data_IF_735852256571
#
_entry.id   IF_735852256571
#
_cell.length_a   1.000
_cell.length_b   1.000
_cell.length_c   1.000
_cell.angle_alpha   90.00
_cell.angle_beta   90.00
_cell.angle_gamma   90.00
#
_symmetry.space_group_name_H-M   'P 1'
#
loop_
_entity.id
_entity.type
_entity.pdbx_description
1 polymer ?
#
# COMPACT_ATOMS: atom_id res chain seq x y z
N UNK A 1 3.41 34.16 -8.21
CA UNK A 1 3.95 34.04 -7.18
C UNK A 1 2.29 33.31 -6.80
N UNK A 2 2.12 32.51 -7.10
CA UNK A 2 0.65 31.95 -6.04
C UNK A 2 1.33 31.07 -4.82
N UNK A 3 0.79 31.67 -3.82
CA UNK A 3 0.08 31.21 -2.35
C UNK A 3 -0.71 30.40 -2.90
N UNK A 4 -0.65 28.75 -2.25
CA UNK A 4 -1.49 28.22 -2.13
C UNK A 4 -2.47 28.47 -0.52
N UNK A 5 -3.43 28.55 -1.37
CA UNK A 5 -4.76 29.42 -0.55
C UNK A 5 -4.45 28.56 1.30
N UNK A 6 -4.01 28.52 2.23
CA UNK A 6 -4.11 28.20 3.51
C UNK A 6 -5.67 28.13 3.99
N UNK A 7 -6.61 28.52 3.25
CA UNK A 7 -7.79 28.20 3.36
C UNK A 7 -8.44 27.26 3.05
N UNK A 8 -7.86 25.79 3.39
CA UNK A 8 -8.81 24.72 3.40
C UNK A 8 -9.55 24.90 4.44
N UNK A 9 -11.02 24.56 4.45
CA UNK A 9 -11.68 23.86 5.40
C UNK A 9 -11.30 22.55 5.58
N UNK A 10 -10.35 22.21 5.80
CA UNK A 10 -10.23 20.88 6.42
C UNK A 10 -11.02 20.70 7.77
N UNK A 11 -11.80 19.19 6.86
CA UNK A 11 -12.50 18.58 7.77
C UNK A 11 -11.06 18.14 8.90
N UNK A 12 -11.44 18.68 10.12
CA UNK A 12 -10.10 18.82 11.12
C UNK A 12 -11.33 17.44 12.13
N UNK A 13 -11.24 16.20 11.65
CA UNK A 13 -11.72 14.84 12.63
C UNK A 13 -11.16 15.21 13.96
N UNK A 14 -11.84 15.48 14.90
CA UNK A 14 -11.64 15.27 15.89
C UNK A 14 -10.46 14.16 16.79
N UNK A 15 -9.63 14.46 17.60
CA UNK A 15 -8.47 13.60 18.09
C UNK A 15 -9.40 12.23 18.35
N UNK A 16 -10.49 12.09 19.20
CA UNK A 16 -11.29 10.97 19.42
C UNK A 16 -11.27 10.05 18.47
N UNK A 17 -12.21 10.79 17.32
CA UNK A 17 -11.98 10.42 16.01
C UNK A 17 -11.33 9.32 15.54
N UNK A 18 -9.95 9.91 15.20
CA UNK A 18 -9.04 9.33 14.88
C UNK A 18 -8.15 8.15 15.77
N UNK A 19 -8.02 8.14 16.80
CA UNK A 19 -8.53 7.49 17.49
C UNK A 19 -8.86 5.80 17.88
N UNK A 20 -10.65 6.42 17.84
CA UNK A 20 -11.16 5.10 17.08
C UNK A 20 -11.13 4.56 15.77
N UNK A 21 -11.00 5.62 15.35
CA UNK A 21 -10.41 4.57 13.46
C UNK A 21 -9.38 3.80 13.55
N UNK A 22 -8.02 4.24 14.09
CA UNK A 22 -7.12 3.43 14.58
C UNK A 22 -7.10 2.20 15.56
N UNK A 23 -8.32 2.40 16.95
CA UNK A 23 -8.75 0.86 17.61
C UNK A 23 -9.80 0.49 16.76
N UNK A 24 -10.36 0.76 15.81
CA UNK A 24 -11.37 -0.08 15.24
C UNK A 24 -10.41 -1.13 14.10
N UNK A 25 -9.44 -0.01 13.51
CA UNK A 25 -8.66 -0.92 11.97
C UNK A 25 -8.02 -2.10 13.01
N UNK A 26 -7.35 -1.52 14.35
CA UNK A 26 -6.63 -2.88 15.08
C UNK A 26 -7.55 -3.68 15.49
N UNK A 27 -8.39 -2.92 16.25
CA UNK A 27 -9.43 -4.75 16.79
C UNK A 27 -10.08 -5.62 15.72
N UNK A 28 -10.08 -4.77 14.03
CA UNK A 28 -10.82 -5.70 13.43
C UNK A 28 -9.37 -6.45 12.67
N UNK A 29 -8.22 -5.77 12.89
CA UNK A 29 -7.19 -6.89 11.89
C UNK A 29 -7.20 -7.70 13.38
N UNK A 30 -7.05 -7.36 14.45
CA UNK A 30 -7.31 -8.65 14.89
C UNK A 30 -8.26 -9.52 15.03
N UNK A 31 -9.22 -9.32 15.05
CA UNK A 31 -10.42 -10.21 14.91
C UNK A 31 -10.42 -11.07 13.98
N UNK A 32 -9.74 -10.58 12.85
CA UNK A 32 -9.63 -11.32 11.74
C UNK A 32 -8.72 -12.22 12.09
N UNK A 33 -7.24 -11.92 12.30
CA UNK A 33 -5.67 -12.75 12.50
C UNK A 33 -6.51 -13.82 13.73
N UNK A 34 -7.46 -13.44 14.71
CA UNK A 34 -8.00 -14.17 15.59
C UNK A 34 -9.25 -15.45 14.73
N UNK A 35 -10.15 -15.20 13.77
CA UNK A 35 -10.91 -15.85 13.38
C UNK A 35 -10.37 -16.82 12.72
N UNK A 36 -8.99 -16.69 12.13
CA UNK A 36 -8.18 -17.49 11.10
C UNK A 36 -7.20 -18.13 11.97
N UNK A 37 -7.29 -18.56 12.97
CA UNK A 37 -6.15 -19.67 13.49
C UNK A 37 -6.62 -20.83 13.35
N UNK A 38 -6.85 -21.16 11.96
CA UNK A 38 -7.23 -22.16 11.75
C UNK A 38 -6.10 -21.94 10.13
N UNK A 39 -4.91 -22.76 10.18
CA UNK A 39 -4.21 -22.44 8.80
C UNK A 39 -4.90 -23.28 7.94
N UNK A 40 -5.47 -22.42 6.55
CA UNK A 40 -5.95 -22.66 5.74
C UNK A 40 -5.12 -22.70 4.50
N UNK A 41 -4.80 -23.90 3.83
CA UNK A 41 -3.88 -23.91 2.69
C UNK A 41 -4.40 -22.85 1.53
N UNK A 42 -3.62 -22.10 0.50
CA UNK A 42 -4.32 -21.43 -0.39
C UNK A 42 -4.86 -22.38 -1.48
N UNK A 43 -6.41 -22.67 -2.12
CA UNK A 43 -6.95 -23.79 -2.38
C UNK A 43 -6.09 -23.50 -3.78
N UNK A 44 -5.54 -24.75 -4.35
CA UNK A 44 -4.67 -24.72 -5.66
C UNK A 44 -5.70 -24.17 -6.59
N UNK A 45 -5.06 -23.81 -7.71
CA UNK A 45 -5.72 -23.27 -9.11
C UNK A 45 -6.76 -23.88 -9.37
N UNK A 46 -6.58 -25.52 -9.18
CA UNK A 46 -7.79 -26.76 -9.86
C UNK A 46 -9.14 -26.54 -8.84
N UNK A 47 -8.61 -25.58 -7.61
CA UNK A 47 -10.05 -25.91 -7.00
C UNK A 47 -10.83 -24.72 -6.46
N UNK A 48 -9.74 -23.95 -7.92
CA UNK A 48 -11.03 -22.20 -7.79
C UNK A 48 -12.26 -22.32 -8.13
N UNK A 49 -13.16 -22.35 -7.11
CA UNK A 49 -14.36 -22.49 -7.74
C UNK A 49 -15.36 -21.11 -8.00
N UNK A 50 -16.76 -21.26 -8.20
CA UNK A 50 -17.31 -19.93 -8.71
C UNK A 50 -17.24 -18.81 -7.92
N UNK A 51 -17.23 -19.49 -6.45
CA UNK A 51 -17.44 -18.27 -5.39
C UNK A 51 -15.97 -17.65 -5.43
N UNK A 52 -14.98 -18.44 -5.91
CA UNK A 52 -13.70 -17.86 -5.59
C UNK A 52 -13.06 -16.36 -6.36
N UNK A 53 -13.55 -17.01 -7.91
CA UNK A 53 -13.82 -16.08 -8.55
C UNK A 53 -14.63 -14.85 -8.82
N UNK A 54 -15.71 -15.27 -7.99
CA UNK A 54 -16.86 -14.05 -7.73
C UNK A 54 -16.34 -13.41 -7.01
N UNK A 55 -15.18 -13.79 -5.82
CA UNK A 55 -14.60 -12.95 -5.05
C UNK A 55 -13.38 -11.92 -5.71
N UNK A 56 -12.91 -12.51 -6.69
CA UNK A 56 -11.74 -11.74 -6.98
C UNK A 56 -12.36 -10.57 -8.14
N UNK A 57 -12.67 -10.64 -8.68
CA UNK A 57 -13.61 -9.72 -9.30
C UNK A 57 -14.28 -8.73 -8.89
N UNK A 58 -15.32 -9.34 -7.74
CA UNK A 58 -15.41 -8.38 -6.45
C UNK A 58 -14.34 -7.07 -6.03
N UNK A 59 -13.28 -8.19 -5.26
CA UNK A 59 -12.30 -7.40 -4.99
C UNK A 59 -11.65 -6.40 -6.16
N UNK A 60 -11.89 -6.74 -7.60
CA UNK A 60 -10.95 -5.58 -8.62
C UNK A 60 -11.42 -4.89 -8.85
N UNK A 61 -13.21 -4.94 -8.77
CA UNK A 61 -14.19 -3.57 -9.08
C UNK A 61 -14.24 -3.03 -8.08
N UNK A 62 -13.96 -3.11 -6.51
CA UNK A 62 -14.06 -2.24 -5.34
C UNK A 62 -12.38 -1.78 -5.22
N UNK A 63 -11.56 -2.05 -6.15
CA UNK A 63 -10.41 -1.88 -6.21
C UNK A 63 -10.16 -0.88 -6.96
N UNK A 64 -10.76 -0.09 -8.42
CA UNK A 64 -11.03 0.66 -9.02
C UNK A 64 -11.72 1.56 -8.40
N UNK A 65 -12.72 1.02 -8.00
CA UNK A 65 -13.56 2.23 -7.11
C UNK A 65 -13.36 3.10 -6.81
N UNK A 66 -12.57 2.50 -5.27
CA UNK A 66 -12.07 3.07 -4.39
C UNK A 66 -11.07 4.60 -4.91
N UNK A 67 -10.19 3.73 -5.83
CA UNK A 67 -9.33 4.21 -6.59
C UNK A 67 -10.11 5.42 -6.95
N UNK A 68 -10.97 5.39 -7.66
CA UNK A 68 -12.00 6.12 -8.58
C UNK A 68 -12.11 7.85 -7.53
N UNK A 69 -12.72 7.17 -6.29
CA UNK A 69 -13.32 7.97 -5.21
C UNK A 69 -12.20 8.27 -4.79
N UNK A 70 -11.06 8.10 -4.23
CA UNK A 70 -9.71 8.73 -4.01
C UNK A 70 -9.45 9.92 -4.65
N UNK A 71 -9.49 9.34 -5.73
CA UNK A 71 -9.20 10.71 -7.01
C UNK A 71 -10.06 12.08 -7.40
N UNK A 72 -11.53 11.64 -6.83
CA UNK A 72 -12.49 12.62 -7.20
C UNK A 72 -12.11 13.03 -5.32
N UNK A 73 -12.01 12.75 -4.41
CA UNK A 73 -11.65 13.04 -2.94
C UNK A 73 -10.72 14.16 -2.79
N UNK A 74 -9.48 13.36 -3.71
CA UNK A 74 -8.02 14.28 -3.73
C UNK A 74 -8.30 15.35 -4.61
N UNK A 75 -9.33 15.83 -5.70
CA UNK A 75 -9.19 16.51 -6.01
C UNK A 75 -10.44 17.89 -5.64
N UNK A 76 -11.06 17.27 -4.93
CA UNK A 76 -12.19 18.34 -4.27
C UNK A 76 -11.25 18.98 -3.02
N UNK A 77 -10.54 18.03 -2.16
CA UNK A 77 -10.01 18.60 -0.79
C UNK A 77 -8.51 19.13 -1.16
N UNK A 78 -7.56 18.62 -1.71
CA UNK A 78 -6.51 19.00 -2.45
C UNK A 78 -5.90 19.80 -3.46
N UNK A 79 -7.02 19.35 -4.41
CA UNK A 79 -6.72 20.12 -5.72
C UNK A 79 -6.20 19.48 -6.87
N UNK A 80 -5.73 20.23 -8.23
CA UNK A 80 -5.78 19.34 -9.26
C UNK A 80 -4.17 19.44 -8.86
N UNK A 81 -3.40 20.50 -8.70
CA UNK A 81 -1.74 20.03 -8.59
C UNK A 81 -1.65 19.33 -8.03
N UNK A 82 -2.00 18.71 -6.79
CA UNK A 82 -1.91 17.63 -5.77
C UNK A 82 -2.31 16.34 -6.58
N UNK A 83 -3.03 16.54 -7.19
CA UNK A 83 -3.82 14.77 -7.49
C UNK A 83 -2.94 14.61 -8.83
N UNK A 84 -2.88 15.13 -9.02
CA UNK A 84 -1.93 15.00 -10.51
C UNK A 84 -0.35 14.71 -10.64
N UNK A 85 0.08 15.29 -9.06
CA UNK A 85 1.66 14.30 -9.07
C UNK A 85 1.14 13.75 -8.52
N UNK A 86 0.14 13.30 -7.60
CA UNK A 86 0.23 11.74 -6.10
C UNK A 86 -0.10 10.60 -6.81
N UNK A 87 -1.40 10.66 -7.87
CA UNK A 87 -2.21 9.20 -7.92
C UNK A 87 -0.89 9.38 -8.96
N UNK A 88 -0.64 10.20 -10.25
CA UNK A 88 0.34 9.17 -11.41
C UNK A 88 1.46 8.59 -10.53
N UNK A 89 2.50 9.11 -9.82
CA UNK A 89 3.38 8.97 -9.05
C UNK A 89 3.55 7.47 -8.29
N UNK A 90 2.12 7.82 -7.75
CA UNK A 90 1.95 6.43 -6.81
C UNK A 90 1.46 5.05 -6.94
N UNK A 91 0.74 5.02 -8.36
CA UNK A 91 0.12 4.04 -9.33
C UNK A 91 1.51 3.80 -10.17
N UNK A 92 2.29 4.58 -10.49
CA UNK A 92 3.68 3.75 -11.09
C UNK A 92 4.48 3.40 -10.58
N UNK A 93 4.66 3.98 -9.43
CA UNK A 93 5.60 3.01 -7.79
C UNK A 93 4.92 1.59 -7.47
N UNK A 94 3.58 1.61 -7.49
CA UNK A 94 3.02 0.17 -6.96
C UNK A 94 3.51 -0.52 -8.14
N UNK A 95 3.00 0.04 -9.64
CA UNK A 95 3.00 -0.82 -10.72
C UNK A 95 4.34 -1.26 -10.85
N UNK A 96 5.30 -0.33 -10.72
CA UNK A 96 7.13 -1.12 -10.63
C UNK A 96 7.39 -1.61 -9.85
N UNK A 97 6.75 -1.59 -8.11
CA UNK A 97 6.78 -2.63 -7.22
C UNK A 97 6.52 -4.20 -7.43
N UNK A 98 5.24 -4.38 -8.41
CA UNK A 98 4.43 -5.56 -8.65
C UNK A 98 5.30 -6.18 -9.79
N UNK A 99 5.88 -5.45 -10.66
CA UNK A 99 6.83 -5.78 -11.91
C UNK A 99 7.41 -7.37 -11.62
N UNK A 100 7.98 -7.49 -10.57
CA UNK A 100 9.07 -9.07 -10.02
C UNK A 100 8.47 -10.32 -9.82
N UNK A 101 7.05 -9.86 -9.57
CA UNK A 101 6.08 -10.86 -8.81
C UNK A 101 4.89 -11.53 -9.43
N UNK A 102 5.43 -13.10 -9.50
CA UNK A 102 3.82 -13.75 -10.09
C UNK A 102 2.63 -13.91 -9.17
N UNK A 103 3.16 -13.69 -7.67
CA UNK A 103 2.31 -13.67 -6.79
C UNK A 103 0.52 -13.98 -6.56
N UNK A 104 0.07 -13.85 -7.84
CA UNK A 104 -1.66 -13.37 -8.49
C UNK A 104 -2.02 -14.29 -8.83
N UNK A 105 -3.22 -14.33 -8.55
CA UNK A 105 -4.45 -15.31 -9.47
C UNK A 105 -4.81 -15.13 -10.89
N UNK A 106 -3.99 -15.88 -11.60
CA UNK A 106 -3.57 -15.49 -13.30
C UNK A 106 -5.23 -15.22 -13.96
N UNK A 107 -6.53 -15.45 -12.99
CA UNK A 107 -7.38 -15.14 -13.46
C UNK A 107 -8.00 -13.70 -13.38
N UNK A 108 -7.19 -13.02 -12.83
CA UNK A 108 -7.66 -11.63 -12.82
C UNK A 108 -7.76 -10.77 -14.27
N UNK A 109 -8.91 -10.47 -14.33
CA UNK A 109 -9.31 -9.54 -15.59
C UNK A 109 -8.17 -8.28 -16.01
N UNK A 110 -7.19 -7.60 -14.99
CA UNK A 110 -6.08 -6.76 -15.22
C UNK A 110 -5.08 -6.87 -14.73
N UNK A 111 -4.29 -7.79 -15.57
CA UNK A 111 -3.10 -7.89 -15.69
C UNK A 111 -1.83 -7.35 -15.94
N UNK A 112 -0.54 -6.82 -15.29
CA UNK A 112 0.10 -5.97 -15.85
C UNK A 112 1.60 -6.84 -15.51
N UNK A 113 2.87 -5.99 -16.38
CA UNK A 113 3.92 -6.74 -16.09
C UNK A 113 4.50 -8.33 -16.81
N UNK A 114 5.39 -8.65 -17.17
CA UNK A 114 6.19 -9.93 -17.47
C UNK A 114 5.08 -11.20 -16.46
N UNK A 115 4.79 -11.31 -15.42
CA UNK A 115 4.63 -12.49 -14.06
C UNK A 115 2.92 -11.55 -13.93
N UNK A 116 2.13 -11.41 -14.90
CA UNK A 116 1.05 -10.98 -14.50
C UNK A 116 0.35 -10.62 -13.45
N UNK A 117 0.95 -9.47 -12.89
CA UNK A 117 0.54 -8.92 -11.32
C UNK A 117 -0.79 -8.56 -11.56
N UNK A 118 -1.28 -8.49 -10.55
CA UNK A 118 -3.20 -7.31 -10.50
C UNK A 118 -3.03 -6.10 -10.15
N UNK A 119 -3.48 -5.69 -11.53
CA UNK A 119 -3.72 -4.16 -11.65
C UNK A 119 -4.51 -3.51 -10.50
N UNK A 120 -5.67 -3.97 -9.94
CA UNK A 120 -6.38 -3.86 -8.81
C UNK A 120 -5.24 -3.71 -7.44
N UNK A 121 -4.26 -4.71 -7.40
CA UNK A 121 -3.50 -4.64 -6.12
C UNK A 121 -2.64 -3.02 -6.10
N UNK A 122 -2.10 -2.29 -7.48
CA UNK A 122 -1.97 -1.58 -7.64
C UNK A 122 -2.62 -0.02 -7.32
N UNK A 123 -4.03 -0.59 -7.88
CA UNK A 123 -4.90 0.22 -7.34
C UNK A 123 -5.28 0.34 -5.56
N UNK A 124 -5.30 -0.32 -5.18
CA UNK A 124 -5.67 -0.86 -3.58
C UNK A 124 -4.46 -0.13 -2.70
N UNK A 125 -3.24 -0.14 -2.86
CA UNK A 125 -1.70 0.31 -2.31
C UNK A 125 -2.35 1.85 -2.53
N UNK A 126 -2.28 2.29 -3.78
CA UNK A 126 -2.51 3.33 -4.44
C UNK A 126 -3.31 4.44 -3.16
N UNK A 127 -4.64 3.44 -3.14
CA UNK A 127 -5.59 3.96 -2.43
C UNK A 127 -5.03 4.04 -0.85
N UNK A 128 -4.24 2.99 0.18
CA UNK A 128 -4.27 3.20 1.44
C UNK A 128 -2.81 4.25 1.33
N UNK A 129 -2.09 5.02 0.40
CA UNK A 129 -0.87 5.19 0.74
C UNK A 129 -1.58 6.83 0.75
N UNK A 130 -2.65 6.99 -0.38
CA UNK A 130 -3.56 8.12 -0.07
C UNK A 130 -4.17 8.71 1.20
N UNK A 131 -4.65 7.50 1.28
CA UNK A 131 -5.79 7.82 2.53
C UNK A 131 -4.99 7.90 4.22
N UNK A 132 -3.57 6.90 4.10
CA UNK A 132 -2.99 7.26 5.34
C UNK A 132 -1.78 8.30 5.41
N UNK A 133 -1.85 8.91 4.30
CA UNK A 133 -1.18 10.31 4.24
C UNK A 133 -2.15 11.57 4.20
N UNK A 134 -3.48 11.20 3.96
CA UNK A 134 -4.52 11.93 4.16
C UNK A 134 -4.55 12.22 6.05
N UNK A 135 -4.74 11.15 6.60
CA UNK A 135 -5.29 10.72 7.88
C UNK A 135 -4.05 11.60 8.51
N UNK A 136 -2.95 11.28 8.39
CA UNK A 136 -1.98 11.25 9.00
C UNK A 136 -1.67 13.47 9.10
N UNK A 137 -1.94 13.93 7.97
CA UNK A 137 -1.84 15.50 7.53
C UNK A 137 -3.17 16.07 8.47
N UNK A 138 -4.37 15.26 8.76
CA UNK A 138 -5.39 15.47 9.39
C UNK A 138 -5.14 15.34 10.69
N UNK A 139 -4.30 15.21 11.65
CA UNK A 139 -3.43 15.03 12.93
C UNK A 139 -3.05 16.43 13.44
N UNK A 140 -3.25 16.27 14.98
CA UNK A 140 -3.20 18.04 15.16
C UNK A 140 -1.27 18.03 15.79
N UNK A 141 -1.36 16.83 15.91
CA UNK A 141 0.61 17.10 16.31
C UNK A 141 1.32 16.97 15.23
N UNK A 142 2.43 18.02 15.38
CA UNK A 142 3.35 18.13 14.82
C UNK A 142 4.33 16.72 14.45
N UNK A 143 4.20 16.11 13.25
CA UNK A 143 4.95 14.90 13.41
C UNK A 143 6.50 15.48 12.42
N UNK A 144 7.03 15.04 12.38
CA UNK A 144 8.40 15.29 11.36
C UNK A 144 7.82 14.52 9.97
N UNK A 145 9.05 14.59 9.18
CA UNK A 145 8.81 13.85 7.88
C UNK A 145 8.68 12.32 7.51
N UNK A 146 10.00 11.98 8.31
CA UNK A 146 10.53 10.18 8.70
C UNK A 146 9.20 10.25 10.09
N UNK A 147 8.95 10.89 10.60
CA UNK A 147 7.57 10.14 11.77
C UNK A 147 6.08 9.62 10.89
N UNK A 148 6.00 11.21 10.24
CA UNK A 148 4.55 10.62 9.38
C UNK A 148 5.07 9.82 8.36
N UNK A 149 6.32 8.97 7.78
CA UNK A 149 6.59 8.13 7.31
C UNK A 149 6.40 6.93 8.16
N UNK A 150 7.09 6.45 9.34
CA UNK A 150 7.00 5.45 10.20
C UNK A 150 5.48 5.62 10.60
N UNK A 151 4.46 6.29 10.78
CA UNK A 151 3.43 5.88 11.34
C UNK A 151 2.87 5.59 10.05
N UNK A 152 2.30 6.25 8.99
CA UNK A 152 1.92 5.69 7.68
C UNK A 152 2.24 4.22 7.05
N UNK A 153 3.99 3.62 7.44
CA UNK A 153 4.42 2.58 7.31
C UNK A 153 3.22 1.22 8.37
N UNK A 154 3.74 1.89 9.30
CA UNK A 154 2.74 0.54 10.60
C UNK A 154 1.47 0.95 10.46
N UNK A 155 0.79 2.00 10.00
CA UNK A 155 -0.90 1.83 9.89
C UNK A 155 -0.79 0.87 8.54
N UNK A 156 -0.24 0.76 7.44
CA UNK A 156 -0.23 0.19 5.91
C UNK A 156 0.32 -1.31 6.58
N UNK A 157 1.05 -1.84 7.22
CA UNK A 157 1.17 -3.21 7.96
C UNK A 157 0.24 -3.74 8.35
N UNK A 158 -0.19 -2.33 9.15
CA UNK A 158 -1.42 -3.23 10.06
C UNK A 158 -2.63 -3.66 9.32
N UNK A 159 -2.46 -3.13 7.99
CA UNK A 159 -3.59 -3.60 7.34
C UNK A 159 -3.39 -4.89 6.04
N UNK A 160 -2.32 -4.82 5.96
CA UNK A 160 -1.28 -5.80 5.01
C UNK A 160 -1.42 -7.41 5.82
N UNK A 161 -0.82 -7.11 7.52
CA UNK A 161 -1.27 -8.28 8.40
C UNK A 161 -2.23 -9.55 8.23
N UNK A 162 -3.50 -8.70 8.14
CA UNK A 162 -4.76 -9.12 8.33
C UNK A 162 -5.03 -9.55 6.43
N UNK A 163 -4.86 -8.83 5.41
CA UNK A 163 -5.16 -8.14 4.13
C UNK A 163 -4.96 -10.01 3.62
N UNK A 164 -3.30 -9.69 3.64
CA UNK A 164 -2.50 -10.98 2.87
C UNK A 164 -2.63 -12.61 3.28
N UNK A 165 -2.85 -12.62 4.31
CA UNK A 165 -3.18 -14.08 4.82
C UNK A 165 -4.63 -14.34 4.82
N UNK A 166 -5.73 -13.36 4.47
CA UNK A 166 -7.16 -13.94 4.09
C UNK A 166 -6.87 -14.14 2.70
N UNK A 167 -6.42 -13.13 1.47
CA UNK A 167 -6.65 -13.19 -0.03
C UNK A 167 -5.57 -14.59 -0.20
N UNK A 168 -4.50 -14.68 0.57
CA UNK A 168 -3.97 -16.17 0.49
C UNK A 168 -5.00 -17.30 0.67
N UNK A 169 -5.68 -17.42 1.79
CA UNK A 169 -6.34 -18.27 1.84
C UNK A 169 -7.74 -18.65 0.92
N UNK A 170 -8.39 -17.34 0.45
CA UNK A 170 -8.62 -17.89 -0.73
C UNK A 170 -8.53 -17.44 -2.56
N UNK A 171 -7.21 -17.65 -2.35
CA UNK A 171 -6.32 -18.27 -3.42
C UNK A 171 -6.93 -17.03 -4.35
N UNK A 172 -6.55 -15.99 -3.98
CA UNK A 172 -6.27 -14.42 -4.60
C UNK A 172 -4.92 -14.20 -4.64
N UNK A 173 -4.36 -14.88 -3.85
CA UNK A 173 -2.39 -14.91 -3.92
C UNK A 173 -2.04 -15.92 -4.30
N UNK A 174 -0.86 -16.40 -4.42
CA UNK A 174 -0.06 -17.59 -4.49
C UNK A 174 1.33 -16.96 -3.86
N UNK A 175 1.69 -17.41 -3.11
CA UNK A 175 3.39 -17.58 -2.37
C UNK A 175 3.56 -18.57 -2.35
N UNK A 176 4.88 -18.67 -2.99
CA UNK A 176 5.82 -19.88 -2.75
C UNK A 176 7.04 -19.80 -1.90
N UNK A 177 6.59 -20.91 -0.98
CA UNK A 177 7.72 -20.62 0.24
C UNK A 177 9.44 -20.43 0.10
N UNK A 178 9.66 -19.70 -1.39
CA UNK A 178 11.01 -19.42 -1.59
C UNK A 178 10.63 -18.16 -2.27
N UNK A 179 11.69 -17.37 -2.03
CA UNK A 179 11.52 -16.19 -2.37
C UNK A 179 13.10 -15.78 -3.11
N UNK A 180 13.69 -15.65 -4.11
CA UNK A 180 14.19 -15.97 -5.44
C UNK A 180 15.26 -16.83 -4.71
N UNK A 181 14.68 -17.95 -4.81
CA UNK A 181 15.23 -19.20 -4.44
C UNK A 181 15.83 -19.49 -3.37
N UNK A 182 15.67 -18.67 -2.63
CA UNK A 182 15.67 -18.77 -0.95
C UNK A 182 14.57 -19.47 0.00
N UNK A 183 14.40 -20.34 0.98
CA UNK A 183 13.44 -20.71 1.66
C UNK A 183 13.27 -19.35 2.66
N UNK A 184 11.57 -19.24 2.83
CA UNK A 184 10.94 -17.64 3.60
C UNK A 184 10.58 -18.05 4.54
N UNK A 185 10.98 -17.32 6.00
CA UNK A 185 10.21 -17.79 7.11
C UNK A 185 8.49 -17.12 6.50
N UNK A 186 7.50 -17.82 6.62
CA UNK A 186 5.99 -17.41 6.42
C UNK A 186 5.47 -16.82 7.90
N UNK A 187 4.22 -16.53 7.40
CA UNK A 187 3.47 -15.96 7.72
C UNK A 187 1.76 -16.12 8.06
N UNK A 188 0.82 -17.14 8.59
CA UNK A 188 -0.22 -17.68 7.48
C UNK A 188 0.15 -18.20 6.01
N UNK A 189 1.29 -18.23 5.63
CA UNK A 189 1.67 -18.75 4.13
C UNK A 189 2.14 -17.44 3.85
N UNK A 190 1.85 -16.20 4.25
CA UNK A 190 2.71 -14.83 3.33
C UNK A 190 4.09 -15.05 3.50
N UNK A 191 5.36 -14.82 3.15
CA UNK A 191 6.24 -14.67 3.46
C UNK A 191 6.74 -13.35 3.75
N UNK A 192 7.43 -13.59 5.28
CA UNK A 192 7.65 -11.93 5.87
C UNK A 192 8.02 -10.99 5.23
N UNK A 193 8.75 -11.27 4.43
CA UNK A 193 9.57 -10.32 3.38
C UNK A 193 8.36 -9.44 3.04
N UNK A 194 7.30 -10.15 2.98
CA UNK A 194 5.66 -9.05 1.75
C UNK A 194 5.26 -7.95 3.08
N UNK A 195 5.59 -8.14 4.05
CA UNK A 195 4.80 -7.07 4.96
C UNK A 195 6.38 -6.25 5.33
N UNK A 196 7.52 -6.76 5.50
CA UNK A 196 8.26 -5.18 5.21
C UNK A 196 8.87 -4.46 4.22
N UNK A 197 8.17 -5.38 2.99
CA UNK A 197 8.48 -4.12 1.89
C UNK A 197 7.30 -3.47 1.67
N UNK A 198 6.13 -4.23 2.17
CA UNK A 198 5.12 -2.78 2.05
C UNK A 198 5.09 -1.80 3.32
N UNK A 199 5.71 -2.48 4.66
CA UNK A 199 6.42 -1.26 5.41
C UNK A 199 6.91 0.26 4.95
N UNK A 200 8.41 -0.47 3.90
CA UNK A 200 9.30 0.39 3.59
C UNK A 200 8.50 1.21 2.16
N UNK A 201 7.48 0.63 1.36
CA UNK A 201 7.13 1.37 0.12
C UNK A 201 6.30 2.45 0.77
N UNK A 202 5.45 2.38 2.09
CA UNK A 202 4.64 3.23 2.24
C UNK A 202 5.21 4.53 2.78
N UNK A 203 6.29 4.27 3.97
CA UNK A 203 7.46 4.53 4.64
C UNK A 203 8.07 5.78 3.77
N UNK A 204 8.80 5.51 2.31
CA UNK A 204 9.71 5.97 1.53
C UNK A 204 8.64 6.61 0.69
N UNK A 205 7.87 6.91 0.08
CA UNK A 205 6.99 6.95 -0.91
C UNK A 205 6.26 8.11 0.28
N UNK A 206 5.59 7.86 1.46
CA UNK A 206 5.18 9.13 2.10
C UNK A 206 5.96 10.09 2.79
N UNK A 207 7.09 9.87 3.05
CA UNK A 207 8.70 10.32 3.03
C UNK A 207 8.99 11.44 1.97
N UNK A 208 9.41 11.10 0.61
CA UNK A 208 9.39 11.22 -0.59
C UNK A 208 8.46 12.26 -1.09
N UNK A 209 6.70 11.93 -0.59
CA UNK A 209 5.88 13.20 -0.92
C UNK A 209 6.06 14.53 -0.35
N UNK A 210 5.74 13.96 1.26
CA UNK A 210 6.22 15.52 2.18
C UNK A 210 7.21 16.05 1.59
N UNK A 211 8.67 15.78 1.50
CA UNK A 211 9.82 16.49 0.80
C UNK A 211 9.59 17.01 -0.39
N UNK A 212 8.84 16.27 -1.37
CA UNK A 212 8.51 17.34 -2.63
C UNK A 212 7.56 18.00 -2.45
N UNK A 213 6.60 17.73 -1.43
CA UNK A 213 5.41 18.90 -1.06
C UNK A 213 5.90 20.55 -0.13
N UNK A 214 7.39 20.07 0.09
CA UNK A 214 7.65 21.36 1.01
C UNK A 214 8.99 21.67 0.03
N UNK A 215 9.06 21.29 -0.81
CA UNK A 215 9.91 21.85 -1.26
C UNK A 215 9.46 23.06 -2.89
N UNK A 216 10.08 23.96 -3.11
CA UNK A 216 10.12 25.22 -3.89
C UNK A 216 9.72 24.73 -5.39
N UNK A 217 9.84 23.90 -5.68
CA UNK A 217 9.96 23.65 -7.25
C UNK A 217 8.06 23.88 -7.64
N UNK A 218 8.10 24.34 -8.64
CA UNK A 218 6.72 24.56 -9.54
C UNK A 218 6.08 23.01 -9.98
N UNK A 219 4.71 23.05 -9.76
CA UNK A 219 3.83 22.10 -10.20
C UNK A 219 4.43 21.77 -11.17
N UNK A 220 5.03 21.62 -12.04
CA UNK A 220 5.37 20.86 -13.04
C UNK A 220 6.13 19.98 -12.70
N UNK A 221 7.38 20.79 -12.49
CA UNK A 221 8.50 20.28 -11.68
C UNK A 221 8.45 19.31 -11.22
N UNK A 222 7.43 19.49 -9.82
CA UNK A 222 7.60 18.38 -8.25
C UNK A 222 6.80 17.28 -9.76
N UNK A 223 6.08 17.33 -10.84
CA UNK A 223 5.13 16.37 -11.41
C UNK A 223 6.56 15.59 -12.15
N UNK A 224 7.12 16.11 -12.42
CA UNK A 224 8.48 15.40 -13.40
C UNK A 224 9.24 14.49 -12.13
N UNK A 225 9.93 15.31 -10.90
CA UNK A 225 10.34 14.82 -10.06
C UNK A 225 9.87 13.84 -9.58
N UNK A 226 8.45 13.80 -9.38
CA UNK A 226 7.49 12.41 -9.06
C UNK A 226 7.52 11.35 -9.52
N UNK A 227 7.77 11.43 -10.80
CA UNK A 227 7.86 10.20 -11.41
C UNK A 227 8.89 9.61 -12.06
N UNK A 228 10.09 10.62 -12.33
CA UNK A 228 11.93 10.16 -12.36
C UNK A 228 12.46 9.47 -11.28
N UNK A 229 11.98 10.04 -10.57
CA UNK A 229 12.38 9.25 -8.87
C UNK A 229 11.98 7.66 -8.37
N UNK A 230 10.75 7.67 -8.93
CA UNK A 230 10.14 6.57 -8.78
C UNK A 230 11.31 5.00 -8.76
N UNK A 231 11.73 4.86 -9.83
CA UNK A 231 12.75 3.97 -9.69
C UNK A 231 14.25 3.82 -8.97
N UNK A 232 14.26 4.95 -8.50
CA UNK A 232 15.29 5.22 -7.19
C UNK A 232 14.58 4.70 -5.82
N UNK A 233 13.29 5.34 -6.31
CA UNK A 233 12.35 5.32 -4.56
C UNK A 233 12.75 3.15 -4.43
N UNK A 234 12.21 2.58 -5.39
CA UNK A 234 11.94 0.95 -5.91
C UNK A 234 12.90 0.65 -5.34
N UNK A 235 14.31 0.37 -5.78
CA UNK A 235 15.40 0.57 -5.22
C UNK A 235 15.77 0.54 -3.85
N UNK A 236 15.37 1.77 -3.08
CA UNK A 236 15.68 1.77 -1.68
C UNK A 236 14.39 0.86 -0.87
N UNK A 237 13.90 0.69 -1.15
CA UNK A 237 12.58 -0.32 -0.85
C UNK A 237 13.33 -1.44 -0.39
N UNK A 238 13.76 -2.30 -1.59
CA UNK A 238 14.20 -3.47 -1.91
C UNK A 238 15.08 -3.49 -0.54
N UNK A 239 16.48 -1.96 -1.23
CA UNK A 239 17.69 -2.77 -0.27
C UNK A 239 17.50 -2.65 1.35
N UNK A 240 16.09 -1.66 1.78
CA UNK A 240 15.62 -1.56 3.13
C UNK A 240 15.12 -2.85 3.52
N UNK A 241 14.32 -3.61 2.78
CA UNK A 241 13.56 -4.41 3.20
C UNK A 241 14.33 -6.03 3.39
N UNK A 242 14.80 -6.17 2.17
CA UNK A 242 16.26 -7.04 2.48
C UNK A 242 17.53 -7.09 3.53
N UNK A 243 18.02 -5.72 3.61
CA UNK A 243 18.68 -5.48 4.67
C UNK A 243 18.19 -5.61 6.05
N UNK A 244 16.83 -5.56 6.03
CA UNK A 244 16.11 -6.04 7.57
C UNK A 244 15.51 -7.35 7.31
N UNK A 245 15.66 -7.79 6.91
CA UNK A 245 15.54 -9.14 6.86
C UNK A 245 16.60 -10.48 7.62
N UNK A 246 17.73 -9.87 6.38
CA UNK A 246 19.02 -10.42 5.99
C UNK A 246 19.69 -10.42 8.00
N UNK A 247 19.07 -8.90 8.70
CA UNK A 247 19.64 -8.79 10.02
C UNK A 247 18.86 -9.44 10.97
N UNK A 248 17.48 -9.76 11.08
CA UNK A 248 16.69 -10.99 11.80
C UNK A 248 17.43 -11.65 11.53
N UNK A 249 17.34 -12.42 10.28
CA UNK A 249 18.29 -13.52 9.96
C UNK A 249 19.28 -14.01 10.84
N UNK A 250 20.14 -12.68 11.16
CA UNK A 250 21.05 -13.09 12.00
C UNK A 250 21.38 -13.00 13.52
N UNK A 251 20.26 -12.12 13.58
CA UNK A 251 19.90 -11.82 15.32
C UNK A 251 19.11 -13.63 15.84
N UNK A 252 18.22 -13.88 15.36
CA UNK A 252 17.61 -14.99 15.55
C UNK A 252 16.04 -14.43 16.32
#
# INVERSE_FOLDING_TARGET
MFRFSEKSHMFKPHRSTIVLILVMIFAFSVLIIVSKFAYTPSPAEETFGIDNWIFLHIFEILGFLALVLSIIHSLRVYGRDYTLIFFPSCFLYGLILELPFDSYNQNAWLKVGPYGSMLSVVAGWCVINYILLSISRGMSCNLSVIDRGILCGLLGVSIDIPLDPIAYAYGLWYWDGTFFGFPVITFFGVPVINFMNWFYTIFVFVVFQEYLRKSDFSPKMKFLVSLLTIPLLVMIVFLLAYTTLHLLLIMG
#
